data_IF_979244227360
#
_entry.id   IF_979244227360
#
_cell.length_a   1.000
_cell.length_b   1.000
_cell.length_c   1.000
_cell.angle_alpha   90.00
_cell.angle_beta   90.00
_cell.angle_gamma   90.00
#
_symmetry.space_group_name_H-M   'P 1'
#
loop_
_entity.id
_entity.type
_entity.pdbx_description
1 polymer ?
#
# COMPACT_ATOMS: atom_id res chain seq x y z
N UNK A 1 -16.20 18.48 -26.95
CA UNK A 1 -15.77 17.14 -26.73
C UNK A 1 -14.41 16.70 -25.88
N UNK A 2 -14.63 17.75 -24.52
CA UNK A 2 -13.34 17.96 -23.69
C UNK A 2 -13.56 17.73 -22.58
N UNK A 3 -15.00 16.92 -22.31
CA UNK A 3 -15.74 17.11 -20.44
C UNK A 3 -15.03 15.41 -20.24
N UNK A 4 -14.58 14.74 -21.06
CA UNK A 4 -14.32 13.23 -20.66
C UNK A 4 -12.72 12.44 -20.13
N UNK A 5 -12.12 13.61 -20.33
CA UNK A 5 -10.69 13.31 -20.07
C UNK A 5 -10.65 14.33 -18.73
N UNK A 6 -10.95 14.84 -18.13
CA UNK A 6 -10.58 15.49 -17.15
C UNK A 6 -11.12 14.35 -15.60
N UNK A 7 -12.29 13.64 -16.02
CA UNK A 7 -13.22 13.31 -15.08
C UNK A 7 -12.03 11.73 -14.94
N UNK A 8 -11.35 11.20 -16.04
CA UNK A 8 -10.93 9.84 -15.86
C UNK A 8 -9.40 9.96 -15.03
N UNK A 9 -8.52 11.42 -15.41
CA UNK A 9 -7.45 11.69 -14.59
C UNK A 9 -7.64 11.41 -12.79
N UNK A 10 -8.45 12.72 -12.56
CA UNK A 10 -8.84 13.07 -11.26
C UNK A 10 -9.55 11.37 -10.83
N UNK A 11 -10.02 10.64 -11.62
CA UNK A 11 -10.70 9.44 -10.77
C UNK A 11 -9.38 8.47 -10.60
N UNK A 12 -8.46 8.05 -11.64
CA UNK A 12 -7.25 7.51 -11.55
C UNK A 12 -6.54 8.04 -10.21
N UNK A 13 -6.77 9.37 -9.88
CA UNK A 13 -5.53 9.54 -9.08
C UNK A 13 -5.56 9.29 -7.39
N UNK A 14 -7.32 9.91 -7.18
CA UNK A 14 -8.01 9.75 -6.36
C UNK A 14 -8.27 7.46 -5.67
N UNK A 15 -8.57 6.83 -7.11
CA UNK A 15 -8.54 5.14 -6.76
C UNK A 15 -6.92 4.78 -5.90
N UNK A 16 -5.63 5.69 -6.94
CA UNK A 16 -4.61 5.49 -6.38
C UNK A 16 -4.18 5.61 -4.65
N UNK A 17 -4.26 6.85 -4.58
CA UNK A 17 -4.67 7.76 -3.36
C UNK A 17 -5.24 6.75 -2.20
N UNK A 18 -6.59 5.97 -2.31
CA UNK A 18 -7.39 4.88 -1.63
C UNK A 18 -6.90 3.59 -1.45
N UNK A 19 -6.25 3.35 -2.66
CA UNK A 19 -5.43 2.16 -2.41
C UNK A 19 -4.05 2.58 -1.63
N UNK A 20 -3.50 3.50 -1.66
CA UNK A 20 -2.09 2.98 -0.88
C UNK A 20 -2.47 3.59 0.66
N UNK A 21 -3.53 4.23 0.87
CA UNK A 21 -3.87 4.54 2.29
C UNK A 21 -5.03 2.73 3.08
N UNK A 22 -4.93 2.16 2.14
CA UNK A 22 -5.55 0.74 2.15
C UNK A 22 -4.76 -0.32 2.31
N UNK A 23 -3.49 -0.13 1.69
CA UNK A 23 -2.36 -0.48 1.94
C UNK A 23 -1.51 -0.41 3.17
N UNK A 24 -1.45 0.84 3.37
CA UNK A 24 -1.08 1.34 4.79
C UNK A 24 -1.72 0.99 6.03
N UNK A 25 -3.31 1.17 6.27
CA UNK A 25 -3.64 0.61 6.76
C UNK A 25 -3.58 -1.06 6.93
N UNK A 26 -3.48 -1.87 6.29
CA UNK A 26 -3.51 -3.61 6.20
C UNK A 26 -2.00 -3.65 7.08
N UNK A 27 -1.01 -3.08 6.32
CA UNK A 27 0.41 -3.04 7.37
C UNK A 27 -0.11 -3.03 8.84
N UNK A 28 -0.27 -1.59 8.91
CA UNK A 28 -0.55 -1.54 10.54
C UNK A 28 -1.32 -2.68 11.07
N UNK A 29 -2.76 -3.19 10.98
CA UNK A 29 -2.99 -3.97 11.08
C UNK A 29 -2.15 -5.06 11.69
N UNK A 30 -1.69 -5.77 10.13
CA UNK A 30 -0.71 -6.80 10.43
C UNK A 30 0.58 -6.90 11.40
N UNK A 31 1.18 -5.73 11.60
CA UNK A 31 1.93 -5.67 12.75
C UNK A 31 1.19 -5.86 13.99
N UNK A 32 0.16 -5.22 14.10
CA UNK A 32 -1.26 -5.66 15.59
C UNK A 32 -1.45 -6.61 15.99
N UNK A 33 -1.61 -7.24 14.74
CA UNK A 33 -1.94 -8.55 14.67
C UNK A 33 -1.21 -9.87 14.70
N UNK A 34 0.08 -9.46 14.16
CA UNK A 34 1.48 -10.10 13.91
C UNK A 34 1.00 -11.51 12.83
N UNK A 35 0.70 -10.55 12.16
CA UNK A 35 0.34 -11.80 10.83
C UNK A 35 1.02 -10.80 10.14
N UNK A 36 1.29 -11.89 8.50
CA UNK A 36 2.26 -11.47 7.49
C UNK A 36 1.50 -11.13 6.41
N UNK A 37 1.76 -10.15 4.99
CA UNK A 37 1.35 -10.11 4.06
C UNK A 37 1.58 -10.94 2.93
N UNK A 38 0.61 -11.56 2.52
CA UNK A 38 0.99 -12.36 1.46
C UNK A 38 0.59 -11.67 -0.19
N UNK A 39 1.40 -11.15 -1.02
CA UNK A 39 1.28 -10.36 -2.50
C UNK A 39 1.71 -10.61 -3.23
N UNK A 40 1.47 -11.06 -4.99
CA UNK A 40 2.26 -11.58 -5.81
C UNK A 40 2.60 -10.14 -6.27
N UNK A 41 4.00 -10.70 -6.80
CA UNK A 41 4.60 -9.40 -7.34
C UNK A 41 5.85 -10.69 -8.47
N UNK A 42 5.69 -9.87 -9.69
CA UNK A 42 6.01 -10.33 -10.82
C UNK A 42 5.75 -12.35 -11.06
N UNK A 43 4.89 -12.22 -10.81
CA UNK A 43 4.07 -13.92 -11.20
C UNK A 43 4.67 -14.39 -9.96
N UNK A 44 5.24 -14.01 -8.29
CA UNK A 44 6.13 -14.85 -7.73
C UNK A 44 5.18 -14.34 -6.31
N UNK A 45 4.49 -15.18 -5.66
CA UNK A 45 4.10 -15.20 -3.94
C UNK A 45 5.41 -14.60 -3.13
N UNK A 46 5.18 -13.44 -2.98
CA UNK A 46 6.01 -13.19 -1.80
C UNK A 46 5.29 -12.61 -0.36
N UNK A 47 5.75 -13.77 0.47
CA UNK A 47 5.30 -12.95 1.84
C UNK A 47 6.26 -12.00 2.95
N UNK A 48 5.59 -11.12 3.01
CA UNK A 48 6.28 -10.22 4.04
C UNK A 48 5.79 -10.30 5.62
N UNK A 49 7.00 -10.37 6.50
CA UNK A 49 6.14 -10.83 7.59
C UNK A 49 5.76 -9.75 8.57
N UNK A 50 5.34 -9.97 9.74
CA UNK A 50 4.90 -8.21 10.75
C UNK A 50 6.52 -7.91 10.64
N UNK A 51 7.63 -8.66 11.13
CA UNK A 51 9.25 -8.17 11.55
C UNK A 51 9.49 -7.36 10.44
N UNK A 52 9.45 -7.66 9.14
CA UNK A 52 9.72 -6.71 8.23
C UNK A 52 9.02 -5.86 8.03
N UNK A 53 7.69 -5.65 8.09
CA UNK A 53 6.56 -4.39 8.28
C UNK A 53 7.16 -3.29 9.03
N UNK A 54 7.41 -3.81 10.47
CA UNK A 54 8.08 -2.93 11.56
C UNK A 54 9.18 -2.05 11.10
N UNK A 55 10.28 -2.89 10.54
CA UNK A 55 11.44 -2.75 10.27
C UNK A 55 11.23 -1.59 9.16
N UNK A 56 10.60 -1.40 7.98
CA UNK A 56 9.94 -0.65 6.88
C UNK A 56 9.44 0.31 7.48
N UNK A 57 8.40 0.30 8.71
CA UNK A 57 7.82 1.54 9.53
C UNK A 57 8.90 2.15 9.80
N UNK A 58 9.69 1.54 10.29
CA UNK A 58 10.61 2.42 11.19
C UNK A 58 11.80 3.31 10.19
N UNK A 59 12.28 2.60 9.38
CA UNK A 59 12.85 3.26 8.78
C UNK A 59 12.31 4.39 7.42
N UNK A 60 10.89 4.65 7.68
CA UNK A 60 10.26 5.36 6.92
C UNK A 60 10.03 6.59 7.94
N UNK A 61 10.10 6.59 9.15
CA UNK A 61 9.93 7.01 10.35
C UNK A 61 11.46 7.86 9.93
N UNK A 62 12.73 7.51 10.05
CA UNK A 62 13.95 8.21 10.31
C UNK A 62 13.87 9.27 8.92
N UNK A 63 13.58 8.96 8.18
CA UNK A 63 13.41 9.29 6.76
C UNK A 63 12.80 10.61 6.43
N UNK A 64 11.65 11.37 7.75
CA UNK A 64 10.98 12.22 7.64
C UNK A 64 11.27 13.30 8.72
#
# INVERSE_FOLDING_TARGET
MSSQVDLNLDFEREVSAALLRAAELARDEAIKTNTGIVVSQDGKVITITAEQLREKRKSQSRAR
#
